data_IF_074094655609
#
_entry.id   IF_074094655609
#
_cell.length_a   1.000
_cell.length_b   1.000
_cell.length_c   1.000
_cell.angle_alpha   90.00
_cell.angle_beta   90.00
_cell.angle_gamma   90.00
#
_symmetry.space_group_name_H-M   'P 1'
#
loop_
_entity.id
_entity.type
_entity.pdbx_description
1 polymer ?
#
# COMPACT_ATOMS: atom_id res chain seq x y z
N UNK A 1 41.62 -15.47 -37.33
CA UNK A 1 39.91 -15.24 -37.12
C UNK A 1 39.72 -13.76 -36.04
N UNK A 2 39.04 -12.55 -36.79
CA UNK A 2 39.20 -11.72 -35.70
C UNK A 2 38.60 -11.62 -34.60
N UNK A 3 39.53 -11.51 -33.62
CA UNK A 3 38.81 -10.60 -32.55
C UNK A 3 37.53 -10.06 -32.23
N UNK A 4 36.59 -10.60 -31.81
CA UNK A 4 34.90 -10.04 -30.99
C UNK A 4 35.38 -8.89 -30.37
N UNK A 5 35.75 -7.92 -30.61
CA UNK A 5 35.61 -6.87 -30.01
C UNK A 5 34.81 -6.87 -29.23
N UNK A 6 34.32 -6.29 -28.31
CA UNK A 6 33.32 -6.45 -27.32
C UNK A 6 32.96 -4.85 -27.53
N UNK A 7 32.10 -4.15 -28.30
CA UNK A 7 31.43 -2.94 -28.62
C UNK A 7 30.64 -2.73 -27.29
N UNK A 8 31.18 -1.61 -26.47
CA UNK A 8 30.61 -1.23 -25.64
C UNK A 8 29.70 -0.13 -26.32
N UNK A 9 28.25 -1.06 -25.65
CA UNK A 9 26.79 -0.16 -26.04
C UNK A 9 26.56 1.31 -25.58
N UNK A 10 26.53 2.08 -26.27
CA UNK A 10 26.27 3.76 -25.32
C UNK A 10 25.53 3.80 -24.14
N UNK A 11 26.06 4.50 -23.42
CA UNK A 11 25.09 4.61 -22.02
C UNK A 11 23.48 5.15 -22.73
N UNK A 12 22.28 4.27 -22.17
CA UNK A 12 20.89 5.10 -22.97
C UNK A 12 20.60 5.20 -21.64
N UNK A 13 20.69 6.56 -21.47
CA UNK A 13 20.16 7.77 -20.18
C UNK A 13 18.67 7.66 -20.12
N UNK A 14 17.97 7.10 -20.99
CA UNK A 14 16.34 6.82 -21.16
C UNK A 14 16.45 5.59 -20.36
N UNK A 15 16.65 4.23 -20.42
CA UNK A 15 16.64 2.91 -20.22
C UNK A 15 17.12 3.27 -18.60
N UNK A 16 18.23 3.69 -18.51
CA UNK A 16 18.20 4.22 -17.18
C UNK A 16 17.67 4.88 -15.95
N UNK A 17 16.80 5.91 -17.04
CA UNK A 17 16.10 6.71 -16.23
C UNK A 17 14.98 5.91 -16.06
N UNK A 18 14.35 5.08 -16.87
CA UNK A 18 13.08 3.92 -16.39
C UNK A 18 13.38 3.11 -15.27
N UNK A 19 14.25 2.61 -14.91
CA UNK A 19 14.66 1.77 -13.95
C UNK A 19 14.89 2.31 -12.87
N UNK A 20 15.97 3.39 -12.82
CA UNK A 20 16.06 3.84 -11.19
C UNK A 20 15.99 5.23 -11.12
N UNK A 21 15.28 5.99 -12.25
CA UNK A 21 14.33 7.10 -11.84
C UNK A 21 13.87 7.37 -10.53
N UNK A 22 12.54 6.38 -10.23
CA UNK A 22 12.17 6.38 -8.83
C UNK A 22 13.17 6.58 -7.38
N UNK A 23 14.00 6.03 -7.47
CA UNK A 23 15.04 6.08 -6.25
C UNK A 23 15.95 6.90 -6.44
N UNK A 24 16.13 7.51 -7.94
CA UNK A 24 16.98 9.08 -7.55
C UNK A 24 15.57 10.45 -7.72
N UNK A 25 14.26 10.77 -7.43
CA UNK A 25 13.27 11.15 -7.26
C UNK A 25 13.67 11.57 -5.64
N UNK A 26 13.40 9.97 -5.33
CA UNK A 26 13.25 9.58 -3.88
C UNK A 26 14.42 10.29 -3.21
N UNK A 27 15.66 10.28 -3.62
CA UNK A 27 17.12 10.88 -2.66
C UNK A 27 16.72 12.48 -3.25
N UNK A 28 16.25 12.94 -4.41
CA UNK A 28 16.04 14.47 -4.72
C UNK A 28 14.80 15.13 -3.51
N UNK A 29 13.99 14.52 -3.73
CA UNK A 29 12.91 14.59 -2.30
C UNK A 29 12.86 14.60 -0.74
N UNK A 30 13.96 13.59 -0.39
CA UNK A 30 14.53 13.18 0.81
C UNK A 30 15.41 14.95 0.70
N UNK A 31 16.89 15.04 0.19
CA UNK A 31 17.74 16.15 0.29
C UNK A 31 16.95 17.34 0.34
N UNK A 32 15.96 17.63 -0.46
CA UNK A 32 15.14 19.18 -0.25
C UNK A 32 14.60 19.03 0.80
N UNK A 33 13.95 18.29 1.16
CA UNK A 33 12.72 18.17 2.25
C UNK A 33 13.62 18.13 3.16
N UNK A 34 14.74 17.38 3.48
CA UNK A 34 15.64 17.46 4.90
C UNK A 34 16.78 18.54 5.26
N UNK A 35 17.06 19.41 3.81
CA UNK A 35 17.46 20.21 4.21
C UNK A 35 16.46 21.52 4.84
N UNK A 36 15.67 21.93 4.09
CA UNK A 36 14.48 22.65 4.00
C UNK A 36 13.94 23.08 5.00
N UNK A 37 13.57 21.47 5.97
CA UNK A 37 12.88 21.34 7.23
C UNK A 37 13.21 20.16 7.84
N UNK A 38 14.30 19.92 8.30
CA UNK A 38 15.00 18.76 9.07
C UNK A 38 14.41 18.53 10.26
N UNK A 39 13.77 19.66 11.26
CA UNK A 39 13.24 19.34 12.58
C UNK A 39 11.46 18.71 12.14
N UNK A 40 11.09 18.60 10.91
CA UNK A 40 9.51 18.33 11.16
C UNK A 40 10.06 16.82 9.88
N UNK A 41 10.73 16.55 9.13
CA UNK A 41 11.12 15.42 7.61
C UNK A 41 11.71 14.52 8.01
N UNK A 42 12.83 14.86 8.43
CA UNK A 42 14.14 13.74 9.18
C UNK A 42 13.67 13.50 10.63
N UNK A 43 12.76 13.27 11.27
CA UNK A 43 11.75 12.72 12.47
C UNK A 43 11.94 11.74 12.54
N UNK A 44 11.89 11.01 13.34
CA UNK A 44 11.61 9.29 14.02
C UNK A 44 10.09 9.55 13.59
N UNK A 45 9.46 9.92 14.01
CA UNK A 45 7.86 9.81 14.28
C UNK A 45 7.25 10.27 12.49
N UNK A 46 7.76 11.04 12.15
CA UNK A 46 7.27 11.05 10.32
C UNK A 46 7.83 9.93 9.33
N UNK A 47 9.12 9.14 9.75
CA UNK A 47 10.20 8.15 9.20
C UNK A 47 9.08 6.92 9.36
N UNK A 48 8.46 6.98 10.70
CA UNK A 48 7.48 5.87 11.00
C UNK A 48 6.26 5.69 10.52
N UNK A 49 5.56 7.14 10.45
CA UNK A 49 4.24 7.30 9.48
C UNK A 49 4.48 6.66 8.34
N UNK A 50 5.33 7.48 7.75
CA UNK A 50 5.62 7.13 6.09
C UNK A 50 5.69 5.56 6.07
N UNK A 51 6.47 4.70 7.36
CA UNK A 51 6.26 3.05 6.71
C UNK A 51 4.61 2.60 7.08
N UNK A 52 4.28 3.36 8.31
CA UNK A 52 2.87 3.08 8.64
C UNK A 52 1.71 3.52 7.68
N UNK A 53 1.75 4.10 6.85
CA UNK A 53 0.83 4.29 6.05
C UNK A 53 1.45 4.13 4.53
N UNK A 54 2.64 3.10 4.41
CA UNK A 54 2.98 2.11 3.26
C UNK A 54 2.26 0.77 3.49
N UNK A 55 2.26 0.52 4.87
CA UNK A 55 1.96 -0.48 4.98
C UNK A 55 0.72 -1.43 4.75
N UNK A 56 -0.63 0.26 5.05
CA UNK A 56 -1.56 -0.05 4.59
C UNK A 56 -1.93 -0.55 3.22
N UNK A 57 -1.32 0.17 2.03
CA UNK A 57 -1.22 -0.40 0.97
C UNK A 57 -0.37 -1.74 0.67
N UNK A 58 0.76 -1.82 1.29
CA UNK A 58 0.48 -3.67 0.95
C UNK A 58 0.14 -4.55 1.52
N UNK A 59 -0.25 -4.58 2.56
CA UNK A 59 -1.41 -5.50 3.12
C UNK A 59 -2.60 -5.33 2.20
N UNK A 60 -3.15 -4.46 1.42
CA UNK A 60 -4.31 -4.32 1.00
C UNK A 60 -3.87 -5.09 -0.35
N UNK A 61 -3.28 -4.87 -1.19
CA UNK A 61 -2.41 -5.25 -2.26
C UNK A 61 -1.40 -6.76 -1.93
N UNK A 62 -1.22 -7.24 -0.74
CA UNK A 62 -1.54 -8.93 -0.40
C UNK A 62 -2.50 -9.39 -0.99
N UNK A 63 -3.58 -8.77 -0.08
CA UNK A 63 -5.10 -9.56 -0.49
C UNK A 63 -5.52 -9.31 -1.66
N UNK A 64 -5.81 -8.20 -2.65
CA UNK A 64 -5.79 -7.68 -3.90
C UNK A 64 -5.02 -9.30 -4.75
N UNK A 65 -4.02 -9.16 -4.24
CA UNK A 65 -2.88 -10.87 -5.54
C UNK A 65 -4.15 -11.64 -5.48
N UNK A 66 -4.77 -12.89 -4.45
CA UNK A 66 -5.58 -13.41 -4.83
C UNK A 66 -6.80 -13.38 -5.23
N UNK A 67 -7.22 -12.20 -5.50
CA UNK A 67 -8.18 -11.83 -6.35
C UNK A 67 -7.75 -11.97 -7.82
N UNK A 68 -6.61 -11.26 -8.03
CA UNK A 68 -6.40 -11.08 -9.88
C UNK A 68 -5.96 -12.55 -10.03
N UNK A 69 -5.63 -13.20 -9.01
CA UNK A 69 -5.20 -14.68 -9.73
C UNK A 69 -6.60 -15.28 -9.84
N UNK A 70 -7.75 -15.04 -9.57
CA UNK A 70 -8.86 -16.21 -10.10
C UNK A 70 -9.79 -14.99 -11.01
N UNK A 71 -8.81 -13.95 -11.95
CA UNK A 71 -8.88 -13.15 -12.60
C UNK A 71 -10.07 -12.18 -12.53
N UNK A 72 -10.63 -11.62 -10.87
CA UNK A 72 -11.66 -10.90 -10.34
C UNK A 72 -10.68 -9.31 -10.33
N UNK A 73 -11.16 -8.20 -10.31
CA UNK A 73 -10.59 -7.20 -9.48
C UNK A 73 -11.94 -6.92 -8.62
N UNK A 74 -11.02 -7.08 -7.35
CA UNK A 74 -11.89 -6.45 -6.05
C UNK A 74 -11.98 -5.60 -5.46
N UNK A 75 -13.18 -4.59 -5.94
CA UNK A 75 -12.68 -3.20 -5.63
C UNK A 75 -13.55 -3.03 -4.12
N UNK A 76 -14.26 -4.05 -4.03
CA UNK A 76 -15.05 -3.61 -2.31
C UNK A 76 -14.14 -3.73 -0.94
N UNK A 77 -12.82 -4.38 -1.05
CA UNK A 77 -11.71 -4.15 -0.45
C UNK A 77 -11.26 -2.30 0.16
N UNK A 78 -12.01 -1.78 -0.71
CA UNK A 78 -11.53 -0.72 -0.81
C UNK A 78 -12.84 0.32 0.52
N UNK A 79 -14.06 -0.42 0.40
CA UNK A 79 -15.35 -0.05 0.73
C UNK A 79 -15.34 -0.95 2.23
N UNK A 80 -14.66 -1.91 2.53
CA UNK A 80 -14.34 -2.58 4.02
C UNK A 80 -13.64 -2.04 4.42
N UNK A 81 -12.42 -1.36 3.85
CA UNK A 81 -11.46 -0.87 4.65
C UNK A 81 -11.53 0.62 5.33
N UNK A 82 -12.96 1.31 4.53
CA UNK A 82 -13.55 2.41 5.02
C UNK A 82 -14.18 2.31 5.87
N UNK A 83 -15.26 0.91 5.78
CA UNK A 83 -16.33 0.97 6.87
C UNK A 83 -16.02 0.45 8.14
N UNK A 84 -14.90 -0.27 7.76
CA UNK A 84 -14.34 -1.18 9.27
C UNK A 84 -13.34 0.23 10.10
N UNK A 85 -12.54 1.23 9.41
CA UNK A 85 -11.90 2.28 9.56
C UNK A 85 -13.33 3.06 10.60
N UNK A 86 -14.44 3.23 10.23
CA UNK A 86 -15.48 4.38 10.32
C UNK A 86 -15.96 3.85 11.59
N UNK A 87 -16.07 2.24 11.58
CA UNK A 87 -16.56 1.38 13.15
C UNK A 87 -15.70 1.73 14.16
N UNK A 88 -14.54 1.67 13.47
CA UNK A 88 -12.73 2.01 14.83
C UNK A 88 -13.15 2.77 15.15
N UNK A 89 -13.22 4.27 14.71
CA UNK A 89 -13.90 5.85 14.75
C UNK A 89 -14.56 5.99 15.79
N UNK A 90 -15.93 5.27 15.39
CA UNK A 90 -16.95 5.69 16.04
C UNK A 90 -17.05 4.93 17.22
N UNK A 91 -16.20 3.59 17.19
CA UNK A 91 -16.15 2.77 18.98
C UNK A 91 -14.88 4.18 19.94
N UNK A 92 -13.77 4.42 19.55
CA UNK A 92 -13.00 5.33 19.55
C UNK A 92 -13.86 6.54 20.10
N UNK A 93 -14.42 7.53 19.81
CA UNK A 93 -15.58 8.37 20.01
C UNK A 93 -16.50 7.93 21.32
N UNK A 94 -16.95 7.00 21.03
CA UNK A 94 -17.69 6.23 21.92
C UNK A 94 -17.13 5.79 23.50
N UNK A 95 -16.27 6.40 23.51
CA UNK A 95 -14.64 5.82 25.00
C UNK A 95 -14.62 4.75 24.95
N UNK A 96 -14.70 4.06 23.80
CA UNK A 96 -14.03 2.44 23.79
C UNK A 96 -12.26 2.84 23.28
N UNK A 97 -11.56 2.19 24.44
CA UNK A 97 -10.34 1.64 24.60
C UNK A 97 -9.70 1.86 23.07
N UNK A 98 -8.74 2.99 22.37
CA UNK A 98 -8.61 2.94 20.83
C UNK A 98 -7.60 1.32 20.72
N UNK A 99 -7.12 0.65 21.33
CA UNK A 99 -6.68 -0.55 20.98
C UNK A 99 -7.69 -1.64 21.07
N UNK A 100 -8.81 -1.55 21.79
CA UNK A 100 -9.86 -2.48 21.79
C UNK A 100 -11.01 -2.29 20.40
N UNK A 101 -11.21 -0.76 20.11
CA UNK A 101 -11.93 -0.49 19.36
C UNK A 101 -11.14 -0.82 17.57
N UNK A 102 -9.75 -0.97 17.74
CA UNK A 102 -9.19 -0.94 16.37
C UNK A 102 -9.32 -2.52 16.26
N UNK A 103 -9.31 -3.55 17.04
CA UNK A 103 -9.32 -4.79 17.26
C UNK A 103 -10.91 -5.28 17.14
N UNK A 104 -11.89 -4.61 17.56
CA UNK A 104 -13.38 -5.06 16.99
C UNK A 104 -14.01 -4.46 15.36
N UNK A 105 -13.07 -3.16 15.24
CA UNK A 105 -13.38 -2.22 13.87
C UNK A 105 -12.48 -3.07 12.76
N UNK A 106 -11.32 -2.88 13.18
CA UNK A 106 -10.47 -3.06 11.77
C UNK A 106 -10.63 -4.61 11.58
N UNK A 107 -10.26 -5.29 12.94
CA UNK A 107 -10.12 -6.95 12.86
C UNK A 107 -11.31 -7.62 12.49
N UNK A 108 -12.24 -7.45 13.63
CA UNK A 108 -13.41 -8.67 13.75
C UNK A 108 -14.29 -7.91 12.79
N UNK A 109 -14.54 -6.75 12.47
CA UNK A 109 -15.66 -6.17 11.54
C UNK A 109 -15.05 -6.17 9.89
N UNK A 110 -13.62 -5.86 9.85
CA UNK A 110 -13.08 -6.00 9.09
C UNK A 110 -13.05 -6.84 8.30
N UNK A 111 -12.46 -8.40 9.04
CA UNK A 111 -12.47 -9.71 8.97
C UNK A 111 -14.07 -10.37 8.33
N UNK A 112 -15.19 -10.23 9.43
CA UNK A 112 -16.14 -10.88 8.60
C UNK A 112 -16.69 -10.17 7.21
N UNK A 113 -16.56 -8.66 7.06
CA UNK A 113 -17.24 -8.34 6.11
C UNK A 113 -16.41 -8.86 4.78
N UNK A 114 -15.22 -8.83 5.10
CA UNK A 114 -13.68 -9.88 3.71
C UNK A 114 -14.71 -10.51 4.10
N UNK A 115 -14.89 -11.70 4.27
CA UNK A 115 -14.85 -13.67 4.33
C UNK A 115 -16.58 -14.15 3.93
N UNK A 116 -17.42 -12.61 4.17
CA UNK A 116 -18.96 -12.44 3.74
C UNK A 116 -18.70 -12.27 2.13
N UNK A 117 -17.82 -10.96 2.17
CA UNK A 117 -17.44 -10.23 0.55
C UNK A 117 -17.09 -11.69 -0.51
N UNK A 118 -15.95 -12.22 0.12
CA UNK A 118 -15.36 -13.35 -0.75
C UNK A 118 -16.11 -14.63 -0.82
N UNK A 119 -16.74 -15.34 0.35
CA UNK A 119 -18.13 -16.71 -0.32
C UNK A 119 -18.86 -16.06 -1.42
N UNK A 120 -19.75 -14.72 -1.30
CA UNK A 120 -20.81 -14.44 -1.68
C UNK A 120 -19.82 -14.17 -3.17
N UNK A 121 -18.82 -13.45 -3.57
CA UNK A 121 -18.28 -13.94 -5.04
C UNK A 121 -18.21 -14.89 -5.48
N UNK A 122 -17.54 -15.77 -4.77
CA UNK A 122 -17.54 -17.29 -4.91
C UNK A 122 -18.99 -18.25 -5.71
N UNK A 123 -19.53 -18.17 -4.54
CA UNK A 123 -20.75 -18.39 -4.80
C UNK A 123 -22.08 -18.24 -6.35
N UNK A 124 -21.71 -16.63 -6.39
CA UNK A 124 -22.85 -16.39 -6.68
C UNK A 124 -22.37 -15.58 -8.09
N UNK A 125 -21.06 -15.75 -8.36
CA UNK A 125 -20.32 -15.39 -9.37
C UNK A 125 -20.32 -13.30 -9.72
N UNK A 126 -20.84 -13.26 -8.63
CA UNK A 126 -20.58 -11.57 -8.62
C UNK A 126 -19.30 -10.76 -9.32
N UNK A 127 -19.47 -10.22 -9.82
CA UNK A 127 -17.68 -9.25 -9.41
C UNK A 127 -17.88 -8.37 -8.29
N UNK A 128 -17.40 -8.74 -8.11
CA UNK A 128 -16.34 -7.75 -6.22
C UNK A 128 -16.44 -6.61 -6.92
N UNK A 129 -17.76 -5.31 -6.69
CA UNK A 129 -17.19 -4.09 -7.43
C UNK A 129 -17.52 -3.39 -5.71
#
# INVERSE_FOLDING_TARGET
>A
VKSEASEKKPFNFALFWDKYGTFFILAIIVAIFGSLSPEYFLTTNNITQIFVQSSVTVLIGMGEFFAILVAGIDLSVGAILALSGMVTAKLMLAGVDPFLAAMIGGVLVGGALGAINGCLVNWTGLHPF
#
